data_IF_077709885935
#
_entry.id   IF_077709885935
#
_cell.length_a   1.000
_cell.length_b   1.000
_cell.length_c   1.000
_cell.angle_alpha   90.00
_cell.angle_beta   90.00
_cell.angle_gamma   90.00
#
_symmetry.space_group_name_H-M   'P 1'
#
loop_
_entity.id
_entity.type
_entity.pdbx_description
1 polymer ?
#
# COMPACT_ATOMS: atom_id res chain seq x y z
N UNK A 1 -11.49 12.61 1.04
CA UNK A 1 -12.24 12.30 2.23
C UNK A 1 -12.83 10.61 2.71
N UNK A 2 -12.59 10.09 3.39
CA UNK A 2 -13.01 8.72 3.46
C UNK A 2 -13.94 8.59 4.88
N UNK A 3 -14.91 7.29 4.49
CA UNK A 3 -15.46 6.93 6.00
C UNK A 3 -14.68 5.25 5.94
N UNK A 4 -14.59 4.44 7.72
CA UNK A 4 -14.40 3.49 7.58
C UNK A 4 -14.81 2.50 6.63
N UNK A 5 -13.77 1.68 6.01
CA UNK A 5 -13.96 0.61 5.28
C UNK A 5 -13.88 0.93 3.55
N UNK A 6 -13.78 2.79 3.33
CA UNK A 6 -12.98 3.06 2.01
C UNK A 6 -11.72 2.33 1.35
N UNK A 7 -11.50 2.31 0.59
CA UNK A 7 -10.58 1.27 0.09
C UNK A 7 -10.02 2.03 -1.05
N UNK A 8 -8.59 2.19 -1.09
CA UNK A 8 -7.74 2.59 -2.74
C UNK A 8 -7.18 1.23 -3.46
N UNK A 9 -7.75 0.51 -4.02
CA UNK A 9 -7.01 -1.01 -4.39
C UNK A 9 -5.65 -0.64 -4.63
N UNK A 10 -5.03 -1.74 -4.90
CA UNK A 10 -3.30 -2.20 -5.13
C UNK A 10 -3.01 -1.73 -6.39
N UNK A 11 -2.14 -0.71 -6.35
CA UNK A 11 -1.40 -0.22 -7.64
C UNK A 11 -0.11 0.35 -7.46
N UNK A 12 0.38 0.72 -8.66
CA UNK A 12 1.77 1.26 -8.91
C UNK A 12 1.19 2.50 -9.25
N UNK A 13 1.87 3.70 -8.48
CA UNK A 13 2.38 5.35 -9.22
C UNK A 13 2.50 5.45 -10.61
N UNK A 14 1.80 6.68 -11.01
CA UNK A 14 1.79 6.88 -12.35
C UNK A 14 3.46 7.03 -13.13
N UNK A 15 3.76 6.41 -13.73
CA UNK A 15 5.33 6.17 -14.23
C UNK A 15 6.33 5.86 -13.43
N UNK A 16 6.01 5.28 -11.62
CA UNK A 16 6.49 4.51 -10.48
C UNK A 16 7.67 5.65 -10.09
N UNK A 17 6.23 7.19 -9.76
CA UNK A 17 7.23 8.37 -9.13
C UNK A 17 6.81 8.18 -7.47
N UNK A 18 7.32 9.20 -6.90
CA UNK A 18 7.08 9.15 -5.25
C UNK A 18 5.36 9.42 -5.39
N UNK A 19 4.85 8.41 -4.16
CA UNK A 19 3.61 9.54 -3.65
C UNK A 19 4.17 10.08 -2.21
N UNK A 20 3.23 11.39 -2.06
CA UNK A 20 3.09 12.03 -0.59
C UNK A 20 2.01 11.95 -0.09
N UNK A 21 1.94 11.47 1.26
CA UNK A 21 0.40 11.31 1.83
C UNK A 21 -0.11 12.09 2.91
N UNK A 22 -0.79 13.10 3.22
CA UNK A 22 -1.11 13.68 4.26
C UNK A 22 -2.26 12.72 4.86
N UNK A 23 -2.40 12.42 6.04
CA UNK A 23 -4.51 12.08 6.51
C UNK A 23 -4.46 13.11 7.66
N UNK A 24 -5.37 13.94 7.30
CA UNK A 24 -6.21 15.22 8.06
C UNK A 24 -7.19 14.61 9.05
N UNK A 25 -7.40 13.00 9.23
CA UNK A 25 -7.76 12.97 10.54
C UNK A 25 -9.54 12.91 10.08
N UNK A 26 -9.96 13.09 11.47
CA UNK A 26 -9.70 12.66 12.92
C UNK A 26 -9.07 11.08 12.80
N UNK A 27 -9.35 9.63 11.64
CA UNK A 27 -9.55 8.76 11.76
C UNK A 27 -8.37 8.21 11.10
N UNK A 28 -7.77 7.20 11.82
CA UNK A 28 -6.92 6.55 10.67
C UNK A 28 -6.87 5.87 9.48
N UNK A 29 -6.08 5.95 8.64
CA UNK A 29 -5.74 4.79 7.39
C UNK A 29 -5.42 3.22 7.92
N UNK A 30 -5.59 2.47 6.89
CA UNK A 30 -4.45 1.21 6.70
C UNK A 30 -4.43 1.68 6.01
N UNK A 31 -3.18 0.83 5.20
CA UNK A 31 -2.21 1.15 4.58
C UNK A 31 -1.56 -0.25 3.44
N UNK A 32 -1.10 -1.28 2.78
CA UNK A 32 -0.31 -2.20 2.50
C UNK A 32 0.66 -1.68 1.67
N UNK A 33 1.92 -2.26 1.33
CA UNK A 33 3.20 -2.52 0.49
C UNK A 33 3.72 -3.25 0.64
N UNK A 34 4.46 -3.14 -0.52
CA UNK A 34 5.60 -4.34 -1.13
C UNK A 34 6.23 -3.47 -1.77
N UNK A 35 7.85 -3.91 -1.73
CA UNK A 35 8.67 -3.24 -2.42
C UNK A 35 8.73 -3.37 -3.98
N UNK A 36 9.21 -2.18 -4.84
CA UNK A 36 9.30 -1.92 -5.85
C UNK A 36 9.52 -3.91 -6.42
N UNK A 37 10.68 -4.00 -6.58
CA UNK A 37 11.20 -4.69 -6.96
C UNK A 37 10.59 -6.10 -7.01
N UNK A 38 9.57 -6.20 -6.71
CA UNK A 38 8.39 -7.26 -6.39
C UNK A 38 7.25 -7.10 -7.11
N UNK A 39 7.10 -6.19 -7.87
CA UNK A 39 5.99 -5.91 -8.87
C UNK A 39 5.44 -6.64 -9.54
N UNK A 40 6.34 -7.49 -10.27
CA UNK A 40 6.01 -8.47 -11.55
C UNK A 40 5.56 -9.61 -10.82
N UNK A 41 5.86 -10.17 -9.07
CA UNK A 41 5.47 -11.00 -9.06
C UNK A 41 4.09 -10.79 -8.46
N UNK A 42 3.80 -9.73 -8.34
CA UNK A 42 2.18 -9.26 -7.59
C UNK A 42 1.34 -9.40 -9.34
N UNK A 43 2.15 -8.71 -10.15
CA UNK A 43 1.10 -8.78 -11.70
C UNK A 43 0.87 -10.09 -12.38
N UNK A 44 2.09 -10.77 -11.96
CA UNK A 44 1.72 -12.50 -12.52
C UNK A 44 0.55 -13.16 -11.85
N UNK A 45 0.43 -12.55 -10.05
CA UNK A 45 -0.92 -13.20 -9.42
C UNK A 45 -2.43 -12.53 -9.70
N UNK A 46 -1.71 -11.57 -10.07
CA UNK A 46 -3.16 -10.80 -10.77
C UNK A 46 -3.52 -11.54 -12.36
N UNK A 47 -2.44 -12.00 -13.09
CA UNK A 47 -3.42 -12.22 -14.63
C UNK A 47 -3.28 -13.70 -13.99
N UNK A 48 -2.57 -14.23 -13.32
CA UNK A 48 -3.39 -15.62 -12.87
C UNK A 48 -4.75 -15.59 -12.50
N UNK A 49 -5.63 -14.73 -11.54
CA UNK A 49 -6.93 -14.57 -11.28
C UNK A 49 -8.37 -13.60 -12.74
N UNK A 50 -7.01 -13.70 -13.41
CA UNK A 50 -7.83 -13.31 -14.79
C UNK A 50 -7.88 -11.35 -14.22
N UNK A 51 -6.70 -10.37 -13.82
CA UNK A 51 -7.56 -9.03 -13.16
C UNK A 51 -6.16 -8.83 -14.00
N UNK A 52 -6.39 -7.27 -14.28
CA UNK A 52 -5.54 -6.49 -14.77
C UNK A 52 -4.78 -6.18 -13.92
N UNK A 53 -3.52 -5.72 -13.38
CA UNK A 53 -2.03 -5.32 -12.56
C UNK A 53 -2.66 -3.69 -12.70
N UNK A 54 -2.19 -3.43 -14.11
CA UNK A 54 -1.97 -1.37 -14.33
C UNK A 54 -3.72 -1.01 -14.17
N UNK A 55 -4.55 -1.55 -14.75
CA UNK A 55 -6.04 -0.65 -14.87
C UNK A 55 -7.57 -1.73 -14.18
N UNK A 56 -6.87 -2.75 -12.98
CA UNK A 56 -8.08 -3.52 -12.65
C UNK A 56 -8.25 -2.99 -11.18
N UNK A 57 -9.47 -3.21 -10.39
CA UNK A 57 -9.50 -2.77 -9.00
C UNK A 57 -9.02 -4.49 -8.68
N UNK A 58 -8.01 -4.33 -7.86
CA UNK A 58 -7.32 -5.85 -6.93
C UNK A 58 -7.04 -5.34 -5.61
N UNK A 59 -7.06 -6.57 -4.77
CA UNK A 59 -6.81 -6.46 -3.37
C UNK A 59 -6.03 -7.29 -3.33
N UNK A 60 -4.50 -7.91 -2.12
CA UNK A 60 -3.72 -8.94 -2.63
C UNK A 60 -3.88 -9.24 -1.11
N UNK A 61 -4.27 -11.05 -1.47
CA UNK A 61 -3.62 -11.46 -0.40
C UNK A 61 -2.74 -12.17 0.23
N UNK A 62 -2.90 -11.48 1.45
CA UNK A 62 -1.67 -11.54 2.31
C UNK A 62 -0.94 -13.17 2.55
N UNK A 63 -2.05 -14.01 2.80
CA UNK A 63 -1.28 -15.51 2.85
C UNK A 63 -0.70 -16.13 1.13
N UNK A 64 -0.92 -15.08 0.26
CA UNK A 64 -0.16 -15.55 -1.12
C UNK A 64 1.09 -14.84 -1.55
N UNK A 65 1.08 -13.74 -0.60
CA UNK A 65 2.14 -12.96 -0.91
C UNK A 65 3.45 -13.43 0.11
N UNK A 66 2.92 -14.18 1.36
CA UNK A 66 3.49 -14.95 2.61
C UNK A 66 4.30 -16.44 1.39
N UNK A 67 3.55 -17.05 0.52
CA UNK A 67 3.86 -18.03 0.20
C UNK A 67 4.42 -17.78 -0.75
N UNK A 68 4.28 -16.68 -1.67
CA UNK A 68 5.42 -15.89 -2.76
C UNK A 68 6.67 -15.22 -2.13
N UNK A 69 6.94 -15.33 -0.88
CA UNK A 69 7.85 -15.01 0.01
C UNK A 69 8.01 -13.48 -0.75
N UNK A 70 7.05 -12.35 -0.92
CA UNK A 70 7.15 -11.29 -1.16
C UNK A 70 6.71 -10.55 0.18
N UNK A 71 7.96 -9.94 0.52
CA UNK A 71 8.17 -9.20 1.91
C UNK A 71 6.59 -7.87 2.04
N UNK A 72 5.79 -7.79 2.57
CA UNK A 72 4.88 -6.83 2.77
C UNK A 72 4.59 -5.92 4.38
N UNK A 73 4.24 -4.86 3.82
CA UNK A 73 4.42 -3.94 5.32
C UNK A 73 3.00 -3.57 5.66
N UNK A 74 3.13 -3.39 7.14
CA UNK A 74 1.71 -2.32 7.47
C UNK A 74 2.29 -1.86 9.37
N UNK A 75 2.22 -0.93 8.96
CA UNK A 75 2.23 0.27 10.08
C UNK A 75 1.33 0.59 10.09
N UNK A 76 1.07 2.24 11.28
CA UNK A 76 -0.28 3.05 11.33
C UNK A 76 0.22 4.36 10.61
N UNK A 77 -1.07 4.96 9.77
CA UNK A 77 -0.83 6.23 9.92
C UNK A 77 -1.72 6.78 10.17
N UNK A 78 -2.02 7.78 11.39
CA UNK A 78 -2.40 8.54 12.32
C UNK A 78 -3.00 10.00 11.76
N UNK A 79 -2.58 11.42 12.55
CA UNK A 79 -2.48 12.52 11.79
C UNK A 79 -1.23 13.31 11.48
N UNK A 80 -0.50 12.62 10.46
CA UNK A 80 1.18 12.39 10.11
C UNK A 80 0.95 12.63 8.58
N UNK A 81 2.28 13.37 8.26
CA UNK A 81 2.58 12.94 6.43
C UNK A 81 3.73 11.55 6.16
N UNK A 82 3.40 10.90 5.27
CA UNK A 82 4.15 10.10 4.79
C UNK A 82 4.50 10.29 3.33
N UNK A 83 5.37 9.69 3.31
CA UNK A 83 6.05 9.50 2.04
C UNK A 83 6.82 8.14 1.40
N UNK A 84 6.69 8.18 0.03
CA UNK A 84 7.12 6.59 -0.69
C UNK A 84 7.29 5.87 -1.83
N UNK A 85 7.65 5.11 -1.88
CA UNK A 85 7.57 4.19 -3.98
C UNK A 85 7.73 3.50 -3.76
N UNK A 86 6.25 2.78 -4.05
CA UNK A 86 6.27 0.87 -3.58
C UNK A 86 4.91 0.70 -4.67
N UNK A 87 4.71 -0.66 -5.02
CA UNK A 87 3.36 -1.17 -5.17
C UNK A 87 2.49 -1.31 -3.56
N UNK A 88 1.34 -0.38 -3.82
CA UNK A 88 0.54 0.05 -2.52
C UNK A 88 -0.65 -0.15 -2.68
N UNK A 89 -1.71 -0.17 -1.63
CA UNK A 89 -3.28 0.12 -1.16
C UNK A 89 -3.37 0.43 -0.20
N UNK A 90 -4.01 1.06 0.16
CA UNK A 90 -4.88 1.76 1.31
C UNK A 90 -6.30 1.31 1.89
N UNK A 91 -6.91 1.52 2.93
CA UNK A 91 -7.75 1.41 3.22
C UNK A 91 -8.31 2.79 4.51
N UNK A 92 -9.32 3.47 4.64
CA UNK A 92 -9.82 4.34 5.59
C UNK A 92 -10.47 3.36 7.04
N UNK A 93 -9.80 3.67 7.84
CA UNK A 93 -9.78 2.80 8.85
C UNK A 93 -9.21 2.60 10.30
N UNK A 94 -10.13 2.57 11.30
CA UNK A 94 -9.56 2.79 13.01
C UNK A 94 -8.32 1.20 12.72
N UNK A 95 -7.24 1.18 12.04
CA UNK A 95 -6.15 0.27 12.23
C UNK A 95 -5.42 0.85 10.70
N UNK A 96 -3.93 0.71 10.55
CA UNK A 96 -2.97 -0.01 9.98
C UNK A 96 -2.47 0.33 8.59
N UNK A 97 -2.28 1.16 8.28
CA UNK A 97 -0.88 2.15 7.70
C UNK A 97 0.07 1.78 6.83
N UNK A 98 0.47 0.71 6.25
CA UNK A 98 1.48 0.07 4.97
C UNK A 98 2.82 0.16 5.46
N UNK A 99 3.54 0.71 4.59
CA UNK A 99 5.38 -0.22 3.83
C UNK A 99 6.55 1.44 4.00
N UNK A 100 7.57 0.53 3.77
CA UNK A 100 9.00 0.66 4.70
C UNK A 100 9.18 1.76 4.89
N UNK A 101 9.77 1.69 6.01
CA UNK A 101 11.23 3.42 6.08
C UNK A 101 12.25 3.13 5.23
N UNK A 102 12.56 4.52 4.93
CA UNK A 102 14.07 4.74 4.92
C UNK A 102 14.76 5.09 6.75
N UNK A 103 15.32 4.91 7.67
CA UNK A 103 15.81 5.25 9.10
C UNK A 103 16.29 6.21 8.93
N UNK A 104 15.29 7.41 8.83
CA UNK A 104 15.29 8.95 8.75
C UNK A 104 14.49 8.92 10.09
N UNK A 105 14.48 9.56 11.29
CA UNK A 105 13.96 9.87 11.86
C UNK A 105 13.67 11.30 12.39
N UNK A 106 12.63 12.08 11.82
CA UNK A 106 12.76 13.55 12.12
C UNK A 106 11.95 13.73 13.24
N UNK A 107 13.05 13.43 14.53
CA UNK A 107 12.76 13.50 15.70
C UNK A 107 13.66 14.71 16.26
N UNK A 108 13.29 15.79 15.41
CA UNK A 108 13.66 17.44 15.77
C UNK A 108 12.92 18.32 15.06
#
# INVERSE_FOLDING_TARGET
MKVPGCRTPGHLENNSFASININIGPGECEWFGVPYEYWPVVEKMCKERNLDFLKGAWWPNFQDLIKAEVPCYRFTQKLEIWYGWAVDACTGSNLLAGATMWPGTLDQ
#
